data_IF_901646700591
#
_entry.id   IF_901646700591
#
_cell.length_a   1.000
_cell.length_b   1.000
_cell.length_c   1.000
_cell.angle_alpha   90.00
_cell.angle_beta   90.00
_cell.angle_gamma   90.00
#
_symmetry.space_group_name_H-M   'P 1'
#
loop_
_entity.id
_entity.type
_entity.pdbx_description
1 polymer ?
#
# COMPACT_ATOMS: atom_id res chain seq x y z
N UNK A 1 -18.51 -22.59 5.57
CA UNK A 1 -17.40 -23.58 5.96
C UNK A 1 -15.95 -22.57 5.13
N UNK A 2 -15.59 -22.50 6.37
CA UNK A 2 -14.11 -21.24 5.43
C UNK A 2 -13.02 -22.47 5.60
N UNK A 3 -13.07 -22.90 4.09
CA UNK A 3 -11.67 -23.12 3.98
C UNK A 3 -10.44 -22.62 4.10
N UNK A 4 -9.43 -23.58 5.01
CA UNK A 4 -8.35 -22.86 5.42
C UNK A 4 -7.54 -22.81 4.72
N UNK A 5 -7.26 -21.62 3.90
CA UNK A 5 -5.78 -22.01 2.95
C UNK A 5 -4.43 -21.55 3.88
N UNK A 6 -3.64 -22.53 3.44
CA UNK A 6 -2.28 -22.39 4.04
C UNK A 6 -1.66 -21.40 3.16
N UNK A 7 -0.83 -20.59 4.68
CA UNK A 7 0.16 -19.65 4.30
C UNK A 7 1.20 -19.87 3.18
N UNK A 8 1.38 -20.40 2.04
CA UNK A 8 2.10 -20.53 1.27
C UNK A 8 3.56 -19.13 1.15
N UNK A 9 4.52 -19.47 1.44
CA UNK A 9 5.70 -17.91 1.29
C UNK A 9 5.61 -17.32 -0.30
N UNK A 10 5.38 -16.62 -0.34
CA UNK A 10 4.65 -15.82 -1.75
C UNK A 10 5.88 -15.10 -2.30
N UNK A 11 5.85 -15.37 -3.70
CA UNK A 11 6.79 -13.82 -3.85
C UNK A 11 6.03 -12.49 -4.28
N UNK A 12 6.88 -11.83 -3.61
CA UNK A 12 6.36 -10.23 -3.59
C UNK A 12 6.21 -9.38 -5.26
N UNK A 13 5.01 -8.58 -4.91
CA UNK A 13 4.92 -7.73 -6.27
C UNK A 13 5.47 -6.41 -5.90
N UNK A 14 6.18 -5.92 -7.02
CA UNK A 14 6.58 -4.38 -7.14
C UNK A 14 5.15 -4.21 -8.15
N UNK A 15 4.90 -2.61 -7.67
CA UNK A 15 4.25 -1.69 -8.77
C UNK A 15 4.98 -0.65 -8.97
N UNK A 16 4.53 -0.16 -10.44
CA UNK A 16 5.04 1.02 -10.69
C UNK A 16 4.14 1.95 -10.53
N UNK A 17 3.08 2.73 -9.88
CA UNK A 17 2.24 3.82 -9.94
C UNK A 17 2.24 4.90 -10.25
N UNK A 18 1.52 5.61 -11.46
CA UNK A 18 1.74 6.83 -11.69
C UNK A 18 0.31 7.91 -10.92
N UNK A 19 0.67 8.47 -10.87
CA UNK A 19 -0.62 9.50 -10.07
C UNK A 19 -0.86 11.07 -10.48
N UNK A 20 -1.54 11.18 -11.10
CA UNK A 20 -2.24 13.06 -11.14
C UNK A 20 -2.95 13.22 -10.22
N UNK A 21 -2.62 14.11 -9.14
CA UNK A 21 -3.43 14.31 -8.29
C UNK A 21 -4.02 15.84 -8.20
N UNK A 22 -5.24 16.18 -7.83
CA UNK A 22 -5.69 17.50 -7.68
C UNK A 22 -5.64 18.20 -6.29
N UNK A 23 -4.47 17.86 -5.49
CA UNK A 23 -4.10 18.56 -4.69
C UNK A 23 -4.14 17.72 -3.18
N UNK A 24 -4.03 17.71 -2.30
CA UNK A 24 -3.91 16.96 -0.44
C UNK A 24 -4.38 15.50 -0.38
N UNK A 25 -4.82 14.53 -1.28
CA UNK A 25 -5.05 13.06 -1.82
C UNK A 25 -3.75 12.38 -1.95
N UNK A 26 -3.00 12.89 -1.86
CA UNK A 26 -1.63 12.38 -2.39
C UNK A 26 -1.46 11.07 -1.07
N UNK A 27 -1.58 12.05 0.21
CA UNK A 27 -1.25 11.41 1.49
C UNK A 27 -2.15 10.20 2.24
N UNK A 28 -3.87 10.71 1.58
CA UNK A 28 -4.67 9.71 1.84
C UNK A 28 -4.11 8.23 0.93
N UNK A 29 -3.10 8.44 0.09
CA UNK A 29 -2.91 7.34 -0.77
C UNK A 29 -1.71 6.63 -0.11
N UNK A 30 -0.79 7.16 0.31
CA UNK A 30 -0.13 6.53 1.28
C UNK A 30 -0.47 5.08 1.93
N UNK A 31 -2.07 5.54 2.61
CA UNK A 31 -2.48 4.59 3.80
C UNK A 31 -3.33 3.61 2.85
N UNK A 32 -4.24 3.82 1.24
CA UNK A 32 -4.88 3.55 0.31
C UNK A 32 -3.92 2.12 -0.56
N UNK A 33 -2.50 2.25 -0.44
CA UNK A 33 -1.43 1.67 -1.37
C UNK A 33 -1.62 0.16 -0.17
N UNK A 34 -1.66 0.58 1.06
CA UNK A 34 -1.46 -0.46 2.16
C UNK A 34 -3.02 -1.35 2.07
N UNK A 35 -3.93 -0.80 1.56
CA UNK A 35 -5.28 -1.57 1.63
C UNK A 35 -5.20 -2.17 0.59
N UNK A 36 -4.44 -1.63 -0.58
CA UNK A 36 -4.93 -1.99 -2.30
C UNK A 36 -4.42 -3.39 -2.73
N UNK A 37 -3.07 -3.76 -1.83
CA UNK A 37 -2.32 -4.89 -1.86
C UNK A 37 -2.70 -6.39 -1.22
N UNK A 38 -3.66 -6.48 -0.49
CA UNK A 38 -4.36 -7.30 0.43
C UNK A 38 -4.58 -8.42 -0.17
N UNK A 39 -4.57 -8.87 -1.88
CA UNK A 39 -5.31 -9.98 -2.14
C UNK A 39 -4.12 -10.12 -4.09
N UNK A 40 -3.88 -11.48 -3.11
CA UNK A 40 -4.07 -12.65 -3.99
C UNK A 40 -2.97 -13.80 -3.41
N UNK A 41 -3.11 -14.96 -3.39
CA UNK A 41 -1.96 -15.95 -2.83
C UNK A 41 -2.58 -17.78 -3.44
N UNK A 42 -3.25 -17.34 -4.26
CA UNK A 42 -3.81 -18.53 -4.69
C UNK A 42 -2.76 -19.44 -6.08
N UNK A 43 -1.64 -18.45 -6.19
CA UNK A 43 -0.77 -19.41 -7.15
C UNK A 43 0.65 -19.46 -6.53
N UNK A 44 0.48 -19.60 -5.13
CA UNK A 44 1.65 -19.74 -4.62
C UNK A 44 2.73 -21.19 -4.76
N UNK A 45 2.09 -22.45 -5.27
CA UNK A 45 2.95 -23.57 -5.46
C UNK A 45 3.72 -23.40 -6.58
N UNK A 46 2.80 -22.86 -7.93
CA UNK A 46 3.89 -22.77 -9.13
C UNK A 46 5.06 -21.71 -9.44
N UNK A 47 4.87 -21.17 -8.24
CA UNK A 47 5.79 -19.83 -7.96
C UNK A 47 6.93 -19.92 -7.02
N UNK A 48 6.53 -20.83 -6.02
CA UNK A 48 8.04 -21.56 -5.53
C UNK A 48 8.75 -22.68 -6.49
N UNK A 49 7.98 -23.63 -6.93
CA UNK A 49 8.92 -24.71 -8.09
C UNK A 49 9.55 -23.63 -9.32
N UNK A 50 9.11 -22.37 -9.27
CA UNK A 50 9.77 -21.74 -10.70
C UNK A 50 11.04 -20.98 -9.78
N UNK A 51 10.80 -20.51 -8.38
CA UNK A 51 11.57 -19.48 -7.91
C UNK A 51 12.75 -20.23 -7.14
N UNK A 52 12.69 -21.69 -7.10
CA UNK A 52 13.59 -22.20 -6.95
C UNK A 52 14.65 -23.07 -7.63
N UNK A 53 14.09 -22.82 -8.89
CA UNK A 53 14.51 -23.56 -10.27
C UNK A 53 15.18 -22.19 -10.81
N UNK A 54 15.18 -21.26 -10.76
CA UNK A 54 15.84 -19.92 -11.39
C UNK A 54 15.50 -18.68 -10.42
N UNK A 55 16.78 -18.59 -9.53
CA UNK A 55 16.44 -17.37 -8.25
C UNK A 55 16.88 -16.43 -8.88
N UNK A 56 16.19 -15.99 -10.55
CA UNK A 56 15.85 -14.59 -11.01
C UNK A 56 14.87 -14.29 -11.65
N UNK A 57 13.39 -15.07 -11.81
CA UNK A 57 12.39 -14.71 -12.79
C UNK A 57 11.50 -13.86 -12.04
N UNK A 58 11.27 -13.03 -12.72
CA UNK A 58 9.97 -12.31 -12.47
C UNK A 58 8.71 -12.57 -13.36
N UNK A 59 7.36 -12.26 -12.71
CA UNK A 59 6.63 -12.27 -13.77
C UNK A 59 5.87 -11.27 -13.78
N UNK A 60 5.87 -10.59 -15.28
CA UNK A 60 5.09 -9.67 -15.79
C UNK A 60 3.54 -9.22 -15.98
N UNK A 61 2.91 -10.47 -15.55
CA UNK A 61 1.83 -10.46 -15.46
C UNK A 61 1.08 -11.06 -14.85
N UNK A 62 0.07 -10.26 -13.68
CA UNK A 62 -0.96 -11.15 -12.59
C UNK A 62 -2.65 -10.23 -12.78
N UNK A 63 -3.10 -11.56 -13.38
CA UNK A 63 -4.57 -11.07 -13.65
C UNK A 63 -5.68 -10.33 -12.77
N UNK A 64 -6.02 -9.03 -13.33
CA UNK A 64 -6.70 -8.30 -12.48
C UNK A 64 -5.91 -7.20 -11.54
N UNK A 65 -4.90 -7.66 -10.88
CA UNK A 65 -3.87 -6.73 -9.99
C UNK A 65 -3.65 -5.33 -10.18
N UNK A 66 -3.62 -4.93 -11.33
CA UNK A 66 -3.88 -3.88 -12.12
C UNK A 66 -4.71 -3.11 -12.31
N UNK A 67 -5.72 -3.16 -12.78
CA UNK A 67 -7.40 -2.72 -12.50
C UNK A 67 -7.73 -2.78 -11.42
N UNK A 68 -7.03 -3.66 -10.47
CA UNK A 68 -7.30 -3.34 -8.95
C UNK A 68 -6.72 -2.35 -8.46
N UNK A 69 -5.79 -2.13 -8.66
CA UNK A 69 -4.80 -1.01 -7.89
C UNK A 69 -5.20 0.01 -8.33
N UNK A 70 -5.85 0.62 -9.48
CA UNK A 70 -6.01 1.68 -10.55
C UNK A 70 -7.60 2.20 -10.02
N UNK A 71 -8.55 1.34 -9.56
CA UNK A 71 -10.40 1.22 -9.29
C UNK A 71 -10.39 1.47 -7.81
N UNK A 72 -9.96 0.61 -6.74
CA UNK A 72 -9.94 0.59 -5.72
C UNK A 72 -9.68 1.53 -4.93
N UNK A 73 -8.56 2.74 -5.69
CA UNK A 73 -8.96 3.97 -4.12
C UNK A 73 -9.24 4.41 -4.91
N UNK A 74 -10.09 5.20 -6.01
CA UNK A 74 -11.19 6.04 -6.44
C UNK A 74 -12.58 5.12 -5.87
N UNK A 75 -12.38 4.09 -5.31
CA UNK A 75 -13.89 4.04 -4.53
C UNK A 75 -14.14 4.33 -3.14
N UNK A 76 -12.42 4.08 -3.03
CA UNK A 76 -12.42 4.12 -1.08
C UNK A 76 -12.36 5.81 -1.15
N UNK A 77 -11.80 6.50 -2.02
CA UNK A 77 -12.49 7.94 -2.22
C UNK A 77 -13.11 8.62 -2.47
N UNK A 78 -14.27 7.27 -3.31
CA UNK A 78 -16.00 8.16 -3.24
C UNK A 78 -16.67 8.62 -2.38
N UNK A 79 -17.70 9.01 -2.70
CA UNK A 79 -19.19 9.47 -2.46
C UNK A 79 -20.00 8.52 -2.09
N UNK A 80 -21.12 8.52 -0.95
CA UNK A 80 -22.17 7.91 -0.92
C UNK A 80 -23.13 9.06 -1.40
N UNK A 81 -24.01 8.31 -2.69
CA UNK A 81 -24.90 9.18 -3.10
C UNK A 81 -26.29 7.98 -3.65
N UNK A 82 -27.40 7.92 -2.87
CA UNK A 82 -28.51 7.62 -2.35
C UNK A 82 -28.21 6.00 -2.03
N UNK A 83 -27.42 5.84 -1.29
CA UNK A 83 -27.28 4.85 -1.43
C UNK A 83 -26.50 4.00 -1.67
N UNK A 84 -25.18 4.61 -2.69
CA UNK A 84 -24.52 3.64 -3.70
C UNK A 84 -23.27 4.74 -3.98
N UNK A 85 -22.03 3.84 -3.58
CA UNK A 85 -20.98 4.29 -3.92
C UNK A 85 -20.34 4.80 -5.28
N UNK A 86 -20.38 6.45 -5.83
CA UNK A 86 -19.93 6.46 -6.29
C UNK A 86 -18.61 6.91 -6.70
N UNK A 87 -17.64 6.70 -7.40
CA UNK A 87 -16.30 6.59 -7.37
C UNK A 87 -15.31 7.87 -7.71
N UNK A 88 -14.47 8.32 -6.72
CA UNK A 88 -14.03 9.65 -7.63
C UNK A 88 -13.39 9.33 -8.69
N UNK A 89 -13.02 10.61 -9.49
CA UNK A 89 -12.80 10.58 -10.58
C UNK A 89 -11.67 11.16 -10.86
N UNK A 90 -10.51 11.81 -9.85
CA UNK A 90 -9.43 12.15 -9.81
C UNK A 90 -8.60 11.29 -8.22
N UNK A 91 -7.55 10.81 -8.09
CA UNK A 91 -6.23 11.39 -9.07
C UNK A 91 -6.90 10.17 -10.62
N UNK A 92 -6.27 10.61 -11.33
CA UNK A 92 -5.53 9.95 -12.42
C UNK A 92 -4.56 8.74 -11.52
N UNK A 93 -4.76 7.29 -11.97
CA UNK A 93 -4.15 6.04 -11.53
C UNK A 93 -3.91 5.47 -12.83
N UNK A 94 -2.58 4.72 -13.25
CA UNK A 94 -2.18 4.04 -13.84
C UNK A 94 -1.23 2.88 -13.32
N UNK A 95 -1.20 1.60 -13.18
CA UNK A 95 -0.40 0.54 -12.68
C UNK A 95 0.01 -0.27 -13.67
N UNK A 96 1.01 -0.50 -12.86
CA UNK A 96 1.94 -1.86 -13.43
C UNK A 96 2.12 -2.88 -12.01
N UNK A 97 1.36 -4.08 -12.36
CA UNK A 97 2.22 -4.84 -11.22
C UNK A 97 3.42 -5.94 -11.72
N UNK A 98 4.25 -6.55 -10.86
CA UNK A 98 5.37 -7.55 -11.05
C UNK A 98 5.98 -8.34 -10.18
N UNK A 99 5.47 -9.11 -9.95
CA UNK A 99 5.90 -10.21 -8.97
C UNK A 99 7.29 -10.69 -9.05
N UNK A 100 8.29 -10.42 -7.84
CA UNK A 100 9.11 -10.55 -8.02
C UNK A 100 9.93 -11.66 -7.25
N UNK A 101 10.78 -12.28 -7.14
CA UNK A 101 11.13 -13.58 -5.94
C UNK A 101 11.79 -12.82 -4.62
N UNK A 102 10.53 -12.12 -3.74
CA UNK A 102 10.95 -12.08 -2.36
C UNK A 102 10.23 -12.90 -1.23
N UNK A 103 10.40 -12.91 -0.04
CA UNK A 103 9.66 -13.43 0.93
C UNK A 103 8.48 -12.35 1.60
N UNK A 104 8.84 -11.62 1.80
CA UNK A 104 7.44 -10.84 2.32
C UNK A 104 7.34 -9.23 1.18
N UNK A 105 6.58 -8.22 1.56
CA UNK A 105 6.57 -6.88 1.26
C UNK A 105 6.34 -6.79 -0.08
N UNK A 106 5.19 -5.29 -0.18
CA UNK A 106 5.31 -5.21 -1.35
C UNK A 106 5.90 -3.70 -1.52
N UNK A 107 6.59 -3.61 -2.77
CA UNK A 107 7.59 -2.21 -2.92
C UNK A 107 6.88 -1.70 -4.31
N UNK A 108 6.30 -0.30 -4.11
CA UNK A 108 6.11 0.66 -5.26
C UNK A 108 7.15 1.71 -5.52
N UNK A 109 7.14 1.61 -6.97
CA UNK A 109 7.97 2.90 -7.25
C UNK A 109 6.47 3.98 -7.61
N UNK A 110 6.48 4.98 -7.36
CA UNK A 110 5.83 6.13 -7.29
C UNK A 110 5.83 6.94 -7.94
N UNK A 111 5.46 7.31 -9.20
CA UNK A 111 5.54 8.78 -9.84
C UNK A 111 4.32 9.85 -9.58
N UNK A 112 4.44 10.82 -9.64
CA UNK A 112 3.33 11.75 -8.66
C UNK A 112 3.58 13.09 -9.49
N UNK A 113 1.97 14.00 -10.20
CA UNK A 113 2.21 14.89 -10.37
C UNK A 113 1.37 16.02 -9.59
N UNK A 114 1.06 16.88 -8.70
CA UNK A 114 0.41 17.63 -8.21
C UNK A 114 -0.55 18.52 -9.12
N UNK A 115 -1.37 19.31 -8.77
CA UNK A 115 -1.98 20.80 -9.49
C UNK A 115 -1.68 21.73 -8.95
N UNK A 116 -0.75 21.40 -7.38
CA UNK A 116 0.00 22.44 -7.32
C UNK A 116 1.39 21.67 -6.52
N UNK A 117 2.31 22.18 -7.21
CA UNK A 117 3.76 20.97 -6.30
C UNK A 117 4.24 21.71 -5.46
N UNK A 118 4.14 20.65 -4.41
CA UNK A 118 4.58 21.13 -3.17
C UNK A 118 6.19 21.37 -2.73
N UNK A 119 6.63 21.57 -2.29
CA UNK A 119 8.29 21.40 -1.63
C UNK A 119 8.92 20.04 -0.87
N UNK A 120 10.18 19.79 -1.57
CA UNK A 120 10.25 18.41 -0.63
C UNK A 120 10.18 18.13 0.88
N UNK A 121 10.12 18.66 1.66
CA UNK A 121 10.61 19.48 3.20
C UNK A 121 8.75 19.15 3.14
N UNK A 122 8.02 20.05 2.23
CA UNK A 122 6.35 19.93 2.89
C UNK A 122 5.95 18.47 2.83
N UNK A 123 6.64 17.67 1.57
CA UNK A 123 6.29 16.44 1.33
C UNK A 123 6.71 15.48 1.90
N UNK A 124 7.59 15.44 2.85
CA UNK A 124 8.24 14.78 3.93
C UNK A 124 7.85 15.20 5.26
N UNK A 125 7.28 16.13 6.14
CA UNK A 125 6.56 16.44 6.62
C UNK A 125 5.09 16.01 6.91
N UNK A 126 4.57 15.78 6.18
CA UNK A 126 3.20 15.68 5.99
C UNK A 126 3.40 13.89 5.84
N UNK A 127 4.34 13.26 5.34
CA UNK A 127 4.96 11.57 5.26
C UNK A 127 4.78 11.77 6.75
N UNK A 128 5.68 12.17 7.23
CA UNK A 128 6.44 11.63 8.80
C UNK A 128 5.07 12.06 9.88
N UNK A 129 4.21 12.95 9.66
CA UNK A 129 3.32 13.36 10.38
C UNK A 129 2.12 12.82 10.41
N UNK A 130 1.73 12.13 9.15
CA UNK A 130 0.74 11.52 8.90
C UNK A 130 -0.21 10.25 9.96
N UNK A 131 -1.27 11.13 10.08
CA UNK A 131 -2.38 10.12 11.30
C UNK A 131 -3.65 10.08 10.88
N UNK A 132 -3.81 8.59 10.74
CA UNK A 132 -5.06 8.11 10.27
C UNK A 132 -6.15 7.93 11.29
N UNK A 133 -7.42 7.88 11.32
CA UNK A 133 -8.38 7.56 12.14
C UNK A 133 -8.31 6.26 13.41
N UNK A 134 -7.08 5.34 12.86
CA UNK A 134 -6.64 4.45 13.93
C UNK A 134 -5.77 4.66 14.68
N UNK A 135 -4.59 6.04 14.19
CA UNK A 135 -3.88 6.71 15.14
C UNK A 135 -4.81 7.38 16.17
N UNK A 136 -5.04 8.24 15.50
CA UNK A 136 -6.27 9.24 16.37
C UNK A 136 -7.01 8.66 17.51
N UNK A 137 -7.51 7.26 17.35
CA UNK A 137 -8.20 6.98 18.61
C UNK A 137 -7.10 5.56 19.04
N UNK A 138 -6.02 6.11 18.89
CA UNK A 138 -5.06 5.29 19.78
C UNK A 138 -5.53 3.59 19.61
N UNK A 139 -5.89 3.28 18.73
CA UNK A 139 -6.26 1.32 18.30
C UNK A 139 -5.12 0.68 18.96
N UNK A 140 -4.96 -0.60 19.47
CA UNK A 140 -4.80 -1.75 20.05
C UNK A 140 -3.47 -2.15 18.71
N UNK A 141 -3.94 -2.01 17.64
CA UNK A 141 -2.99 -2.81 16.20
C UNK A 141 -2.21 -1.36 15.57
N UNK A 142 -3.01 -0.46 15.67
CA UNK A 142 -2.72 0.92 14.72
C UNK A 142 -0.86 1.02 15.31
N UNK A 143 -0.20 1.57 13.83
CA UNK A 143 1.56 1.83 14.19
C UNK A 143 1.15 3.35 14.73
N UNK A 144 1.99 3.19 15.81
CA UNK A 144 2.21 4.56 16.41
C UNK A 144 2.74 5.90 15.22
N UNK A 145 3.96 5.39 14.59
CA UNK A 145 4.21 6.30 13.49
C UNK A 145 3.76 5.52 11.93
N UNK A 146 2.45 5.95 11.61
CA UNK A 146 2.40 5.15 10.34
C UNK A 146 3.17 5.03 9.09
N UNK A 147 3.47 6.05 8.36
CA UNK A 147 4.66 6.31 7.45
C UNK A 147 6.02 6.90 8.16
N UNK A 148 7.42 6.20 8.04
CA UNK A 148 8.43 6.18 7.94
C UNK A 148 8.99 7.28 6.54
N UNK A 149 9.92 8.29 6.68
CA UNK A 149 10.40 8.91 5.66
C UNK A 149 12.13 7.86 6.29
N UNK A 150 12.37 7.78 5.04
CA UNK A 150 14.47 7.37 5.36
C UNK A 150 14.89 8.10 3.89
N UNK A 151 15.54 8.65 4.93
CA UNK A 151 16.97 9.56 4.20
C UNK A 151 17.85 8.89 3.32
N UNK A 152 18.25 7.52 3.90
CA UNK A 152 19.42 6.52 2.78
C UNK A 152 18.95 6.46 1.57
N UNK A 153 20.17 6.92 0.81
CA UNK A 153 19.96 6.45 -1.07
C UNK A 153 19.33 5.29 -1.44
N UNK A 154 19.67 4.43 -0.70
CA UNK A 154 19.62 2.88 -0.92
C UNK A 154 18.78 2.00 0.11
N UNK A 155 17.66 2.73 0.74
CA UNK A 155 16.16 2.48 1.46
C UNK A 155 15.42 2.81 0.51
N UNK A 156 13.78 2.22 1.26
CA UNK A 156 14.12 1.25 2.27
C UNK A 156 14.34 -0.12 1.54
N UNK A 157 14.38 -1.41 1.91
CA UNK A 157 14.62 -2.05 1.71
C UNK A 157 13.74 -3.16 2.15
N UNK A 158 13.37 -4.58 1.54
CA UNK A 158 12.81 -5.41 1.83
C UNK A 158 13.14 -6.22 3.02
N UNK A 159 14.22 -7.13 3.34
CA UNK A 159 15.11 -7.47 4.51
C UNK A 159 15.77 -6.82 5.26
N UNK A 160 15.00 -5.31 5.66
CA UNK A 160 15.90 -4.49 6.24
C UNK A 160 14.11 -4.12 7.23
N UNK A 161 13.59 -3.34 5.97
CA UNK A 161 12.47 -2.80 6.40
C UNK A 161 10.89 -3.06 6.58
N UNK A 162 10.52 -3.99 5.77
CA UNK A 162 9.55 -4.78 6.21
C UNK A 162 8.74 -4.90 7.39
N UNK A 163 9.54 -5.14 8.44
CA UNK A 163 8.69 -5.26 9.86
C UNK A 163 8.46 -4.03 10.62
N UNK A 164 8.77 -2.64 9.92
CA UNK A 164 8.54 -1.54 10.84
C UNK A 164 7.54 -1.60 11.40
N UNK A 165 7.42 -1.05 12.73
CA UNK A 165 6.04 -1.03 13.29
C UNK A 165 5.71 -2.68 13.42
N UNK A 166 6.19 -3.72 13.88
CA UNK A 166 5.74 -4.91 13.63
C UNK A 166 5.13 -5.00 12.46
N UNK A 167 5.63 -5.01 11.42
CA UNK A 167 4.92 -5.33 9.76
C UNK A 167 3.75 -3.90 9.80
N UNK A 168 3.18 -3.37 10.63
CA UNK A 168 2.05 -2.33 10.48
C UNK A 168 2.38 -0.80 10.09
N UNK A 169 3.50 -0.85 10.09
CA UNK A 169 4.19 0.79 9.06
C UNK A 169 4.75 0.76 7.55
N UNK A 170 4.51 1.41 7.36
CA UNK A 170 4.86 1.67 5.78
C UNK A 170 6.18 2.78 5.73
N UNK A 171 7.36 2.47 4.99
CA UNK A 171 8.83 3.00 4.34
C UNK A 171 8.38 3.74 3.53
N UNK A 172 8.86 4.95 3.57
CA UNK A 172 8.66 6.10 2.29
C UNK A 172 10.59 6.29 1.92
N UNK A 173 11.09 5.98 0.84
CA UNK A 173 12.47 6.87 0.65
C UNK A 173 12.56 7.13 -0.73
N UNK A 174 13.91 7.62 -1.04
CA UNK A 174 14.14 7.47 -2.61
C UNK A 174 13.25 9.02 -3.07
N UNK A 175 12.73 10.05 -2.47
CA UNK A 175 11.92 11.23 -2.52
C UNK A 175 12.61 12.16 -3.60
N UNK A 176 12.46 12.24 -4.60
CA UNK A 176 13.66 13.08 -5.23
C UNK A 176 12.51 14.12 -6.80
N UNK A 177 13.11 14.38 -7.28
CA UNK A 177 12.48 15.29 -8.43
C UNK A 177 12.18 14.51 -9.49
N UNK A 178 11.18 14.33 -10.54
CA UNK A 178 11.08 13.38 -11.88
C UNK A 178 11.29 14.53 -12.76
N UNK A 179 11.86 14.02 -14.34
CA UNK A 179 11.82 14.88 -15.60
C UNK A 179 10.65 15.10 -15.69
N UNK A 180 9.73 14.44 -15.60
CA UNK A 180 8.26 14.14 -16.44
C UNK A 180 7.29 14.78 -15.66
N UNK A 181 7.24 14.10 -13.72
CA UNK A 181 6.25 14.42 -13.10
C UNK A 181 6.98 15.19 -11.86
N UNK A 182 6.50 15.92 -10.63
CA UNK A 182 7.08 16.86 -9.82
C UNK A 182 7.42 15.49 -9.30
N UNK A 183 6.92 14.69 -8.86
CA UNK A 183 8.29 14.03 -7.62
C UNK A 183 7.93 12.23 -7.93
N UNK A 184 8.61 12.35 -7.44
CA UNK A 184 9.18 10.06 -7.67
C UNK A 184 9.78 9.52 -6.17
N UNK A 185 9.21 8.90 -5.83
CA UNK A 185 10.02 7.93 -4.63
C UNK A 185 9.56 6.31 -4.22
N UNK A 186 9.86 5.70 -3.78
CA UNK A 186 9.79 4.46 -3.50
C UNK A 186 9.21 4.06 -2.16
N UNK A 187 7.85 3.06 -2.02
CA UNK A 187 7.08 2.82 -0.71
C UNK A 187 7.32 1.55 -0.78
N UNK A 188 7.45 1.37 0.65
CA UNK A 188 7.01 -0.67 1.14
C UNK A 188 6.70 -0.58 2.40
N UNK A 189 6.16 -1.82 2.13
CA UNK A 189 5.16 -2.36 3.55
C UNK A 189 4.90 -3.86 3.51
N UNK A 190 4.73 -4.39 4.32
CA UNK A 190 4.50 -5.75 4.47
C UNK A 190 3.27 -6.29 3.70
N UNK A 191 2.85 -6.69 3.30
CA UNK A 191 2.11 -7.64 2.20
C UNK A 191 1.45 -8.16 3.04
N UNK A 192 1.67 -9.19 3.90
CA UNK A 192 0.76 -10.48 4.76
C UNK A 192 0.33 -9.54 5.87
N UNK A 193 1.16 -8.73 6.72
CA UNK A 193 0.67 -7.66 8.15
C UNK A 193 -0.29 -7.12 7.36
N UNK A 194 0.60 -5.55 7.15
CA UNK A 194 -0.24 -4.70 6.84
C UNK A 194 -1.58 -4.64 5.88
N UNK A 195 -1.07 -5.24 4.50
CA UNK A 195 -1.91 -5.40 3.37
C UNK A 195 -3.12 -6.60 3.52
N UNK A 196 -2.63 -7.26 4.70
CA UNK A 196 -3.73 -8.98 5.11
C UNK A 196 -4.32 -8.62 6.33
N UNK A 197 -3.71 -9.49 7.06
CA UNK A 197 -3.86 -10.06 8.46
C UNK A 197 -4.12 -8.59 9.53
N UNK A 198 -3.16 -8.11 9.44
CA UNK A 198 -3.09 -6.77 10.52
C UNK A 198 -4.07 -5.62 10.15
N UNK A 199 -4.15 -5.83 9.32
CA UNK A 199 -5.45 -4.51 8.44
C UNK A 199 -6.51 -4.66 8.45
N UNK A 200 -7.17 -6.32 8.44
CA UNK A 200 -8.44 -6.69 8.90
C UNK A 200 -8.38 -6.55 10.74
N UNK A 201 -7.57 -6.68 11.44
CA UNK A 201 -7.96 -6.87 12.65
C UNK A 201 -7.88 -5.26 12.66
N UNK A 202 -6.95 -4.36 12.68
CA UNK A 202 -7.11 -2.66 12.93
C UNK A 202 -8.81 -2.38 12.04
N UNK A 203 -9.32 -2.82 11.34
CA UNK A 203 -10.48 -2.26 10.42
C UNK A 203 -11.30 -2.48 11.74
N UNK A 204 -11.73 -3.83 11.99
CA UNK A 204 -12.48 -4.64 13.12
C UNK A 204 -12.31 -3.46 14.25
N UNK A 205 -11.36 -2.91 14.66
CA UNK A 205 -11.03 -2.28 16.19
C UNK A 205 -11.87 -1.07 15.45
N UNK A 206 -11.37 -0.30 14.56
CA UNK A 206 -11.78 1.03 14.15
C UNK A 206 -13.53 1.06 13.52
N UNK A 207 -13.73 -0.20 13.62
CA UNK A 207 -15.38 -0.60 13.30
C UNK A 207 -16.38 -0.59 14.98
N UNK A 208 -15.58 -1.39 15.90
CA UNK A 208 -16.24 -1.57 16.85
C UNK A 208 -15.99 -0.28 18.11
N UNK A 209 -14.84 0.87 17.47
CA UNK A 209 -14.51 2.25 18.49
C UNK A 209 -15.19 2.86 17.74
N UNK A 210 -16.02 2.88 16.42
CA UNK A 210 -17.45 3.72 15.86
C UNK A 210 -18.12 3.25 16.10
N UNK A 211 -18.69 2.53 17.06
CA UNK A 211 -19.91 1.94 17.26
C UNK A 211 -20.48 1.37 16.04
N UNK A 212 -20.18 0.90 15.22
CA UNK A 212 -20.40 0.50 13.84
C UNK A 212 -20.85 -1.50 14.31
N UNK A 213 -19.95 -2.13 14.82
CA UNK A 213 -19.97 -3.54 15.92
C UNK A 213 -20.27 -3.13 17.56
N UNK A 214 -21.13 -3.71 17.65
CA UNK A 214 -21.49 -4.12 20.08
C UNK A 214 -21.28 -5.20 19.74
N UNK A 215 -20.77 -5.40 21.10
CA UNK A 215 -21.48 -6.99 21.38
C UNK A 215 -22.28 -7.40 21.83
N UNK A 216 -22.65 -8.65 21.48
CA UNK A 216 -24.22 -8.78 22.28
C UNK A 216 -24.23 -9.74 23.25
#
# INVERSE_FOLDING_TARGET
>A
MISGTTIGTSGVQRCALLLETTGVSVFAYASSIALISSFDISTAENIKSTVDATCSTSFTFIGGEEEKSEQEPLRIWGKIENGVIVKATEPKITCQCIRVPVLNGHTAAVFVKFRKKPTKEQLIEKLENFKGLPQELNLPSAPKQFIRYMTEDNRPQVTLDVNYENGMGINVGRLREDSIYDWKFVGLYHNTVRGAAGGAVLCAETLVAKKFIAAK
#
